data_IF_782903197745
#
_entry.id   IF_782903197745
#
_cell.length_a   1.000
_cell.length_b   1.000
_cell.length_c   1.000
_cell.angle_alpha   90.00
_cell.angle_beta   90.00
_cell.angle_gamma   90.00
#
_symmetry.space_group_name_H-M   'P 1'
#
loop_
_entity.id
_entity.type
_entity.pdbx_description
1 polymer ?
#
# COMPACT_ATOMS: atom_id res chain seq x y z
N UNK A 1 24.48 -15.02 -4.49
CA UNK A 1 24.52 -15.85 -6.30
C UNK A 1 24.36 -14.57 -7.13
N UNK A 2 25.61 -14.11 -7.78
CA UNK A 2 26.01 -13.53 -8.33
C UNK A 2 25.45 -13.87 -10.04
N UNK A 3 24.42 -13.44 -10.49
CA UNK A 3 23.86 -13.35 -12.08
C UNK A 3 24.39 -12.56 -12.45
N UNK A 4 25.89 -12.54 -12.95
CA UNK A 4 26.52 -11.23 -13.97
C UNK A 4 26.18 -12.01 -15.36
N UNK A 5 25.54 -11.29 -15.84
CA UNK A 5 24.63 -11.30 -17.71
C UNK A 5 25.62 -11.47 -18.78
N UNK A 6 26.65 -12.50 -18.94
CA UNK A 6 27.78 -12.33 -20.10
C UNK A 6 27.29 -11.90 -21.25
N UNK A 7 25.94 -11.48 -21.22
CA UNK A 7 25.46 -10.76 -22.74
C UNK A 7 25.34 -9.52 -22.14
N UNK A 8 25.57 -8.98 -21.70
CA UNK A 8 25.83 -7.21 -21.31
C UNK A 8 27.08 -6.72 -22.32
N UNK A 9 26.73 -6.45 -23.39
CA UNK A 9 26.92 -5.04 -24.01
C UNK A 9 27.78 -3.66 -23.05
N UNK A 10 28.89 -2.95 -22.88
CA UNK A 10 28.82 -1.59 -22.58
C UNK A 10 28.43 -0.46 -23.96
N UNK A 11 27.27 -0.21 -23.40
CA UNK A 11 26.85 0.59 -24.42
C UNK A 11 26.98 2.55 -24.32
N UNK A 12 27.91 2.60 -25.20
CA UNK A 12 28.63 3.64 -25.37
C UNK A 12 27.52 5.25 -25.87
N UNK A 13 26.54 4.92 -25.84
CA UNK A 13 25.63 5.67 -26.55
C UNK A 13 25.18 6.24 -25.57
N UNK A 14 24.74 7.94 -25.68
CA UNK A 14 23.83 8.71 -24.77
C UNK A 14 22.27 7.92 -24.83
N UNK A 15 21.82 7.24 -25.57
CA UNK A 15 20.83 6.54 -25.19
C UNK A 15 19.46 7.38 -26.35
N UNK A 16 19.58 8.31 -26.82
CA UNK A 16 19.13 9.62 -27.44
C UNK A 16 19.32 9.49 -28.87
N UNK A 17 20.21 8.77 -29.42
CA UNK A 17 20.41 8.70 -30.97
C UNK A 17 19.13 7.96 -31.65
N UNK A 18 19.17 8.62 -32.93
CA UNK A 18 17.96 7.55 -33.67
C UNK A 18 18.44 6.35 -34.25
N UNK A 19 19.83 6.08 -34.16
CA UNK A 19 20.38 4.60 -34.75
C UNK A 19 20.64 3.30 -33.61
N UNK A 20 19.53 2.69 -33.99
CA UNK A 20 18.92 1.54 -33.91
C UNK A 20 20.03 0.43 -33.88
N UNK A 21 20.93 0.36 -35.15
CA UNK A 21 21.72 -0.90 -35.38
C UNK A 21 23.34 -0.76 -34.35
N UNK A 22 23.77 0.32 -34.08
CA UNK A 22 24.61 0.36 -33.20
C UNK A 22 24.66 0.21 -31.92
N UNK A 23 23.25 0.06 -31.22
CA UNK A 23 22.96 -0.38 -29.95
C UNK A 23 22.27 -1.63 -29.78
N UNK A 24 23.15 -2.45 -29.59
CA UNK A 24 23.36 -4.56 -29.31
C UNK A 24 22.61 -4.21 -28.08
N UNK A 25 21.89 -3.38 -27.21
CA UNK A 25 21.07 -3.11 -26.72
C UNK A 25 20.06 -2.66 -26.56
N UNK A 26 18.76 -3.43 -26.52
CA UNK A 26 17.71 -1.98 -27.10
C UNK A 26 17.52 -0.87 -26.28
N UNK A 27 16.13 -0.02 -26.79
CA UNK A 27 15.62 1.21 -26.59
C UNK A 27 15.90 1.14 -24.99
N UNK A 28 15.96 2.09 -24.19
CA UNK A 28 15.97 2.73 -23.02
C UNK A 28 14.55 3.22 -22.73
N UNK A 29 13.80 3.38 -23.57
CA UNK A 29 12.34 4.18 -23.10
C UNK A 29 11.09 3.20 -24.40
N UNK A 30 10.36 3.02 -23.48
CA UNK A 30 8.99 2.08 -24.37
C UNK A 30 8.43 3.16 -25.31
N UNK A 31 7.54 2.77 -25.98
CA UNK A 31 6.89 3.91 -27.43
C UNK A 31 5.93 4.42 -26.57
N UNK A 32 5.75 4.16 -25.00
CA UNK A 32 4.63 4.88 -24.08
C UNK A 32 5.45 5.37 -23.67
N UNK A 33 6.74 6.05 -23.47
CA UNK A 33 7.70 6.61 -22.56
C UNK A 33 7.73 6.48 -21.32
N UNK A 34 7.92 5.35 -20.87
CA UNK A 34 8.09 4.59 -19.50
C UNK A 34 9.44 4.24 -20.12
N UNK A 35 10.72 4.18 -18.99
CA UNK A 35 11.71 3.79 -19.02
C UNK A 35 11.69 2.15 -18.96
N UNK A 36 12.72 1.41 -19.95
CA UNK A 36 12.69 0.33 -19.75
C UNK A 36 14.02 -0.33 -19.00
N UNK A 37 14.25 0.31 -17.62
CA UNK A 37 15.25 -0.15 -16.70
C UNK A 37 14.45 -1.11 -15.45
N UNK A 38 15.19 -1.68 -15.10
CA UNK A 38 14.74 -2.48 -13.73
C UNK A 38 15.86 -2.44 -12.77
N UNK A 39 15.32 -1.49 -11.88
CA UNK A 39 16.42 -1.10 -10.51
C UNK A 39 16.54 -2.26 -9.72
N UNK A 40 17.68 -2.67 -9.86
CA UNK A 40 18.00 -4.41 -8.91
C UNK A 40 18.72 -3.63 -7.41
N UNK A 41 18.57 -4.22 -6.75
CA UNK A 41 19.20 -4.20 -5.38
C UNK A 41 19.32 -3.09 -4.65
N UNK A 42 17.50 -2.59 -4.60
CA UNK A 42 17.11 -1.38 -3.53
C UNK A 42 16.53 -2.36 -2.32
N UNK A 43 16.65 -1.98 -1.20
CA UNK A 43 16.27 -2.45 0.09
C UNK A 43 14.29 -2.39 -0.62
N UNK A 44 13.48 -3.27 0.13
CA UNK A 44 12.68 -3.21 0.32
C UNK A 44 11.25 -1.39 1.10
N UNK A 45 12.31 -1.62 1.79
CA UNK A 45 11.82 -0.50 2.83
C UNK A 45 12.07 0.79 1.83
N UNK A 46 13.90 1.12 1.18
CA UNK A 46 13.82 2.20 0.43
C UNK A 46 12.68 2.14 -1.10
N UNK A 47 11.90 1.05 -1.61
CA UNK A 47 11.39 1.28 -2.44
C UNK A 47 9.90 1.48 -1.94
N UNK A 48 9.60 1.33 -0.30
CA UNK A 48 8.32 1.78 -0.15
C UNK A 48 8.04 3.09 0.21
N UNK A 49 8.21 3.97 -0.78
CA UNK A 49 7.36 5.10 -1.16
C UNK A 49 5.93 4.75 -0.59
N UNK A 50 5.50 4.68 0.40
CA UNK A 50 4.11 4.55 0.12
C UNK A 50 3.26 5.43 -0.11
N UNK A 51 3.73 6.78 0.06
CA UNK A 51 3.31 8.00 -0.49
C UNK A 51 2.69 7.71 -1.82
N UNK A 52 3.83 7.98 -2.86
CA UNK A 52 3.89 7.93 -4.20
C UNK A 52 3.25 6.38 -4.59
N UNK A 53 3.12 5.66 -3.94
CA UNK A 53 2.66 4.26 -3.96
C UNK A 53 0.25 4.39 -4.08
N UNK A 54 0.31 4.96 -3.20
CA UNK A 54 -1.29 5.58 -2.63
C UNK A 54 -1.33 6.22 -4.05
N UNK A 55 -0.86 6.99 -4.46
CA UNK A 55 -1.09 8.17 -5.24
C UNK A 55 -0.87 7.15 -7.04
N UNK A 56 -0.27 6.54 -7.47
CA UNK A 56 0.17 5.44 -8.80
C UNK A 56 -1.07 4.50 -8.54
N UNK A 57 -1.78 3.93 -7.25
CA UNK A 57 -2.39 2.83 -7.43
C UNK A 57 -3.63 3.37 -8.53
N UNK A 58 -4.39 2.09 -8.72
CA UNK A 58 -5.56 2.24 -9.38
C UNK A 58 -6.94 2.76 -8.60
N UNK A 59 -7.78 3.71 -8.83
CA UNK A 59 -8.92 3.57 -7.93
C UNK A 59 -9.40 2.58 -7.12
N UNK A 60 -9.67 1.87 -7.36
CA UNK A 60 -10.15 0.39 -6.94
C UNK A 60 -9.41 -0.22 -5.66
N UNK A 61 -8.14 -0.24 -6.12
CA UNK A 61 -6.99 -0.72 -5.19
C UNK A 61 -7.05 0.16 -4.19
N UNK A 62 -6.77 1.65 -4.25
CA UNK A 62 -6.82 2.55 -3.30
C UNK A 62 -8.16 2.86 -2.35
N UNK A 63 -8.87 2.44 -3.07
CA UNK A 63 -10.21 2.16 -2.28
C UNK A 63 -9.80 1.16 -1.16
N UNK A 64 -9.83 -0.01 -2.14
CA UNK A 64 -9.49 -0.87 -1.26
C UNK A 64 -8.44 -1.35 0.16
N UNK A 65 -7.87 -0.45 -0.21
CA UNK A 65 -6.43 0.12 0.93
C UNK A 65 -7.09 0.65 1.85
N UNK A 66 -8.17 1.88 1.74
CA UNK A 66 -8.36 2.95 2.77
C UNK A 66 -9.93 2.39 3.52
N UNK A 67 -10.41 1.26 2.96
CA UNK A 67 -11.50 0.45 3.92
C UNK A 67 -10.58 -0.68 4.57
N UNK A 68 -9.84 -1.05 4.08
CA UNK A 68 -8.68 -2.29 4.95
C UNK A 68 -8.34 -1.35 5.92
N UNK A 69 -7.48 -0.47 5.92
CA UNK A 69 -6.92 0.37 7.08
C UNK A 69 -7.91 0.80 8.09
N UNK A 70 -9.31 1.59 7.54
CA UNK A 70 -10.35 1.63 8.28
C UNK A 70 -11.53 0.56 9.45
N UNK A 71 -10.83 -0.60 9.08
CA UNK A 71 -11.35 -1.52 9.25
C UNK A 71 -10.58 -2.05 10.10
N UNK A 72 -9.05 -1.89 9.82
CA UNK A 72 -8.18 -2.90 10.72
C UNK A 72 -7.78 -1.60 12.37
N UNK A 73 -7.77 -0.25 11.66
CA UNK A 73 -8.23 0.58 12.79
C UNK A 73 -9.00 0.74 13.84
N UNK A 74 -9.96 0.41 13.71
CA UNK A 74 -11.26 -0.37 14.03
C UNK A 74 -11.64 -1.00 15.16
N UNK A 75 -10.80 -1.89 14.20
CA UNK A 75 -10.76 -3.34 15.12
C UNK A 75 -9.70 -3.27 16.26
N UNK A 76 -8.64 -2.67 15.85
CA UNK A 76 -7.34 -2.29 16.88
C UNK A 76 -7.94 -1.50 18.26
N UNK A 77 -8.72 -0.77 18.15
CA UNK A 77 -8.96 0.31 19.06
C UNK A 77 -10.68 -0.73 19.44
N UNK A 78 -11.64 -1.39 18.94
CA UNK A 78 -12.32 -2.38 19.64
C UNK A 78 -11.67 -3.42 20.38
N UNK A 79 -10.57 -3.78 20.05
CA UNK A 79 -9.96 -4.69 21.11
C UNK A 79 -9.04 -4.16 22.27
N UNK A 80 -8.75 -3.12 22.37
CA UNK A 80 -8.30 -1.80 23.88
C UNK A 80 -9.63 -1.34 24.11
N UNK A 81 -10.74 -1.27 23.84
CA UNK A 81 -11.74 -0.93 24.54
C UNK A 81 -12.09 -2.65 25.13
N UNK A 82 -12.12 -3.72 25.05
CA UNK A 82 -12.29 -4.73 24.96
C UNK A 82 -11.16 -5.11 26.55
N UNK A 83 -10.01 -4.76 26.47
CA UNK A 83 -8.81 -4.84 27.17
C UNK A 83 -9.31 -4.19 28.44
N UNK A 84 -9.55 -2.96 28.21
CA UNK A 84 -9.95 -1.42 29.25
C UNK A 84 -11.13 -1.81 30.12
N UNK A 85 -12.21 -2.96 29.88
CA UNK A 85 -13.43 -2.55 30.16
C UNK A 85 -14.51 -2.18 29.84
N UNK A 86 -15.63 -3.14 29.23
CA UNK A 86 -16.78 -1.93 28.25
C UNK A 86 -17.75 -1.63 29.44
N UNK A 87 -17.45 -1.75 30.59
CA UNK A 87 -18.25 -1.75 31.62
C UNK A 87 -18.75 -0.09 31.10
N UNK A 88 -17.73 0.89 30.97
CA UNK A 88 -17.66 2.64 31.20
C UNK A 88 -17.83 3.06 29.82
N UNK A 89 -18.26 1.87 28.55
CA UNK A 89 -19.10 2.31 27.76
C UNK A 89 -20.30 2.82 27.95
N UNK A 90 -21.05 3.97 28.21
CA UNK A 90 -22.34 4.29 27.91
C UNK A 90 -23.25 4.54 26.93
N UNK A 91 -24.56 3.28 27.01
CA UNK A 91 -25.40 3.48 25.39
C UNK A 91 -24.87 1.92 24.94
N UNK A 92 -24.43 1.06 25.59
CA UNK A 92 -24.09 -0.53 24.91
C UNK A 92 -26.15 -1.06 25.34
N UNK A 93 -26.55 -1.42 24.40
CA UNK A 93 -27.77 -2.72 25.13
C UNK A 93 -27.01 -3.68 26.03
N UNK A 94 -27.43 -4.21 26.60
CA UNK A 94 -27.37 -5.56 27.47
C UNK A 94 -27.49 -6.33 26.43
N UNK A 95 -26.55 -7.11 25.25
CA UNK A 95 -26.23 -8.07 24.32
C UNK A 95 -24.93 -8.61 25.23
N UNK A 96 -24.80 -9.84 24.71
CA UNK A 96 -24.27 -10.95 25.17
C UNK A 96 -23.49 -11.56 23.29
N UNK A 97 -22.45 -11.64 23.95
CA UNK A 97 -21.31 -12.66 22.41
C UNK A 97 -21.20 -11.92 21.24
N UNK A 98 -21.10 -12.09 20.40
CA UNK A 98 -21.03 -11.50 18.84
C UNK A 98 -21.63 -10.10 18.82
N UNK A 99 -22.60 -9.83 19.20
CA UNK A 99 -23.77 -8.72 19.14
C UNK A 99 -23.06 -7.58 20.20
N UNK A 100 -22.47 -7.88 21.36
CA UNK A 100 -21.64 -6.71 22.30
C UNK A 100 -20.13 -6.46 21.21
N UNK A 101 -19.66 -7.92 20.53
CA UNK A 101 -18.43 -7.25 19.86
C UNK A 101 -18.92 -6.21 18.73
N UNK A 102 -20.08 -6.15 17.98
CA UNK A 102 -20.65 -5.61 17.01
C UNK A 102 -20.87 -3.53 17.32
N UNK A 103 -21.27 -4.01 18.39
CA UNK A 103 -21.45 -2.62 18.81
C UNK A 103 -20.42 -1.75 19.55
N UNK A 104 -19.14 -2.39 20.49
CA UNK A 104 -18.05 -1.81 21.01
C UNK A 104 -17.41 -1.32 19.67
N UNK A 105 -17.68 -2.23 18.14
CA UNK A 105 -16.55 -1.67 16.69
C UNK A 105 -17.68 -0.83 16.17
N UNK A 106 -19.09 -0.90 16.37
CA UNK A 106 -19.61 0.24 16.12
C UNK A 106 -19.27 1.65 16.89
N UNK A 107 -19.44 1.80 18.24
CA UNK A 107 -18.80 2.46 19.08
C UNK A 107 -17.42 3.01 18.61
N UNK A 108 -16.10 2.15 18.31
CA UNK A 108 -14.90 2.66 17.45
C UNK A 108 -15.15 3.87 16.66
N UNK A 109 -16.07 2.87 15.53
CA UNK A 109 -16.23 3.72 14.19
C UNK A 109 -16.52 4.93 14.39
N UNK A 110 -17.86 5.18 15.42
CA UNK A 110 -18.33 6.32 15.57
C UNK A 110 -17.35 7.23 15.85
N UNK A 111 -16.98 7.00 17.37
CA UNK A 111 -15.53 7.74 17.56
C UNK A 111 -14.23 8.36 16.09
N UNK A 112 -14.06 7.35 15.64
CA UNK A 112 -12.66 7.48 14.40
C UNK A 112 -13.25 8.68 13.86
N UNK A 113 -14.76 8.41 13.31
CA UNK A 113 -14.85 9.26 12.22
C UNK A 113 -15.72 10.51 12.37
N UNK A 114 -15.96 10.98 14.04
CA UNK A 114 -16.67 12.03 15.15
C UNK A 114 -17.83 11.80 14.83
N UNK A 115 -18.48 11.00 14.59
CA UNK A 115 -19.92 11.02 14.40
C UNK A 115 -20.49 10.88 15.51
N UNK A 116 -19.79 10.79 16.60
CA UNK A 116 -20.75 9.97 18.09
C UNK A 116 -22.20 10.82 18.50
N UNK A 117 -23.23 9.16 17.86
CA UNK A 117 -24.69 9.55 18.40
C UNK A 117 -24.59 9.56 20.01
#
# INVERSE_FOLDING_TARGET
MNKINKKAQINNETGLGTNTSLSGGGRFFNRDGNPNMDVRGMNLWERLNIYHSLLTMSWLNFLTVVVIYFITTNLLFTGIYFLIGIDHLGGLMEVTGIELFGEVFFFSAQTFTTVGY
#
